data_IF_742539819015
#
_entry.id   IF_742539819015
#
_cell.length_a   1.000
_cell.length_b   1.000
_cell.length_c   1.000
_cell.angle_alpha   90.00
_cell.angle_beta   90.00
_cell.angle_gamma   90.00
#
_symmetry.space_group_name_H-M   'P 1'
#
loop_
_entity.id
_entity.type
_entity.pdbx_description
1 polymer ?
#
# COMPACT_ATOMS: atom_id res chain seq x y z
N UNK A 1 -39.96 -5.24 -2.13
CA UNK A 1 -38.67 -5.27 -2.26
C UNK A 1 -37.82 -4.26 -3.17
N UNK A 2 -37.69 -3.06 -2.42
CA UNK A 2 -37.44 -1.79 -2.66
C UNK A 2 -35.90 -2.27 -2.72
N UNK A 3 -35.18 -2.25 -3.82
CA UNK A 3 -33.40 -2.03 -4.38
C UNK A 3 -33.04 -1.09 -3.52
N UNK A 4 -31.99 -1.36 -2.07
CA UNK A 4 -31.01 -0.51 -1.91
C UNK A 4 -30.32 -0.27 -2.43
N UNK A 5 -29.89 1.34 -3.23
CA UNK A 5 -29.05 1.64 -3.57
C UNK A 5 -28.12 2.01 -2.65
N UNK A 6 -27.02 1.38 -2.79
CA UNK A 6 -26.08 1.44 -1.83
C UNK A 6 -25.33 2.78 -2.39
N UNK A 7 -25.78 3.80 -1.57
CA UNK A 7 -25.21 5.23 -1.63
C UNK A 7 -23.32 4.98 -1.33
N UNK A 8 -22.38 5.02 -2.82
CA UNK A 8 -21.35 4.96 -3.30
C UNK A 8 -21.61 6.58 -3.82
N UNK A 9 -21.12 7.66 -2.81
CA UNK A 9 -21.12 9.00 -3.27
C UNK A 9 -19.47 8.79 -4.05
N UNK A 10 -19.84 9.05 -5.32
CA UNK A 10 -18.35 9.28 -6.03
C UNK A 10 -18.04 10.38 -5.89
N UNK A 11 -18.29 11.38 -4.81
CA UNK A 11 -18.02 12.53 -4.61
C UNK A 11 -16.49 12.44 -3.98
N UNK A 12 -15.34 13.08 -3.81
CA UNK A 12 -14.19 12.84 -3.06
C UNK A 12 -15.16 14.00 -2.25
N UNK A 13 -14.53 13.47 -0.74
CA UNK A 13 -14.75 14.84 0.44
C UNK A 13 -13.87 16.00 0.12
N UNK A 14 -14.58 17.16 -0.03
CA UNK A 14 -14.17 18.17 -0.40
C UNK A 14 -12.70 18.53 -0.31
N UNK A 15 -12.02 18.09 0.90
CA UNK A 15 -10.91 18.26 0.80
C UNK A 15 -9.54 17.64 0.06
N UNK A 16 -10.29 16.53 -0.78
CA UNK A 16 -9.64 15.81 -1.95
C UNK A 16 -9.18 16.43 -3.35
N UNK A 17 -10.34 17.00 -3.39
CA UNK A 17 -11.18 17.21 -5.51
C UNK A 17 -9.54 18.09 -5.79
N UNK A 18 -9.71 17.56 -6.91
CA UNK A 18 -8.57 18.02 -7.95
C UNK A 18 -7.52 17.30 -7.50
N UNK A 19 -6.80 16.63 -6.11
CA UNK A 19 -5.92 15.93 -5.61
C UNK A 19 -5.23 14.84 -6.34
N UNK A 20 -4.30 14.47 -7.11
CA UNK A 20 -4.00 13.05 -7.54
C UNK A 20 -3.55 11.92 -6.19
N UNK A 21 -4.53 10.93 -6.17
CA UNK A 21 -4.27 10.57 -4.65
C UNK A 21 -3.85 9.09 -5.32
N UNK A 22 -2.90 8.15 -4.58
CA UNK A 22 -2.40 7.09 -4.82
C UNK A 22 -2.67 6.11 -3.75
N UNK A 23 -2.86 4.82 -3.94
CA UNK A 23 -2.91 3.65 -2.72
C UNK A 23 -2.04 3.27 -3.11
N UNK A 24 -0.67 2.68 -2.11
CA UNK A 24 0.10 1.74 -2.46
C UNK A 24 0.66 0.87 -1.14
N UNK A 25 1.50 -0.40 -1.46
CA UNK A 25 1.33 -1.17 -0.93
C UNK A 25 2.80 -1.54 -1.16
N UNK A 26 3.82 -2.38 -0.35
CA UNK A 26 5.00 -2.96 -0.47
C UNK A 26 5.04 -4.63 0.00
N UNK A 27 5.73 -5.31 -0.58
CA UNK A 27 5.99 -6.61 -0.76
C UNK A 27 7.48 -6.82 0.24
N UNK A 28 7.92 -7.43 1.08
CA UNK A 28 9.43 -7.60 1.46
C UNK A 28 9.47 -9.10 1.88
N UNK A 29 10.90 -9.20 1.91
CA UNK A 29 11.24 -10.50 2.27
C UNK A 29 11.57 -10.67 3.89
N UNK A 30 11.45 -9.36 4.49
CA UNK A 30 11.67 -9.64 5.81
C UNK A 30 10.76 -7.83 6.58
N UNK A 31 10.26 -7.93 8.21
CA UNK A 31 10.01 -6.96 8.31
C UNK A 31 11.24 -5.65 8.80
N UNK A 32 12.07 -6.34 8.57
CA UNK A 32 13.66 -5.35 8.95
C UNK A 32 14.03 -5.21 7.97
N UNK A 33 14.43 -3.85 7.39
CA UNK A 33 15.14 -3.87 6.18
C UNK A 33 16.28 -3.84 6.34
N UNK A 34 17.16 -3.91 7.83
CA UNK A 34 18.93 -4.22 7.59
C UNK A 34 18.80 -5.66 7.01
N UNK A 35 17.63 -6.84 7.08
CA UNK A 35 17.73 -8.27 7.61
C UNK A 35 16.77 -8.07 5.54
N UNK A 36 16.45 -7.64 5.19
CA UNK A 36 14.88 -7.58 4.00
C UNK A 36 15.31 -6.74 3.02
N UNK A 37 14.76 -7.12 1.63
CA UNK A 37 14.76 -6.71 0.42
C UNK A 37 13.21 -6.00 0.22
N UNK A 38 12.80 -5.37 -1.04
CA UNK A 38 11.88 -4.97 -1.76
C UNK A 38 11.75 -6.65 -2.20
N UNK A 39 10.67 -7.08 -2.42
CA UNK A 39 10.30 -7.82 -3.57
C UNK A 39 9.10 -7.58 -4.44
N UNK A 40 8.05 -6.87 -4.43
CA UNK A 40 7.13 -6.15 -5.43
C UNK A 40 6.50 -4.79 -4.60
N UNK A 41 6.51 -3.68 -5.44
CA UNK A 41 5.45 -3.02 -5.13
C UNK A 41 4.30 -2.65 -6.04
N UNK A 42 2.72 -2.66 -5.44
CA UNK A 42 1.88 -1.88 -6.02
C UNK A 42 0.95 -0.72 -5.54
N UNK A 43 0.47 -0.41 -6.51
CA UNK A 43 0.05 0.95 -6.97
C UNK A 43 -1.64 1.18 -7.13
N UNK A 44 -2.61 1.16 -6.66
CA UNK A 44 -3.70 1.71 -7.47
C UNK A 44 -3.86 3.03 -7.55
N UNK A 45 -4.68 4.03 -8.87
CA UNK A 45 -5.31 4.98 -8.51
C UNK A 45 -6.37 5.02 -8.10
N UNK A 46 -7.48 6.10 -7.68
CA UNK A 46 -8.55 6.72 -7.67
C UNK A 46 -9.27 5.72 -8.63
N UNK A 47 -9.12 5.30 -9.40
CA UNK A 47 -10.07 4.63 -10.26
C UNK A 47 -10.30 3.00 -10.29
N UNK A 48 -9.17 2.09 -9.53
CA UNK A 48 -8.73 1.06 -9.47
C UNK A 48 -7.88 0.56 -10.78
N UNK A 49 -6.90 1.48 -11.43
CA UNK A 49 -5.94 1.13 -12.33
C UNK A 49 -4.39 0.66 -11.29
N UNK A 50 -4.17 -0.55 -11.18
CA UNK A 50 -3.06 -1.21 -10.91
C UNK A 50 -1.75 -1.37 -11.37
N UNK A 51 -1.10 -1.02 -11.06
CA UNK A 51 0.44 -0.84 -11.78
C UNK A 51 1.70 -1.49 -10.57
N UNK A 52 2.25 -2.77 -11.21
CA UNK A 52 2.86 -3.44 -10.11
C UNK A 52 4.68 -3.48 -10.55
N UNK A 53 5.95 -3.69 -10.06
CA UNK A 53 6.24 -3.91 -10.44
C UNK A 53 7.35 -4.98 -9.55
N UNK A 54 7.99 -5.54 -10.03
CA UNK A 54 8.71 -6.86 -8.98
C UNK A 54 9.99 -6.11 -8.56
N UNK A 55 10.89 -6.74 -7.89
CA UNK A 55 12.34 -6.21 -7.85
C UNK A 55 13.30 -7.22 -9.41
N UNK A 56 12.86 -7.77 -9.64
CA UNK A 56 13.28 -8.51 -10.91
C UNK A 56 12.92 -8.13 -12.35
N UNK A 57 12.68 -7.04 -12.45
CA UNK A 57 12.26 -6.37 -13.11
C UNK A 57 13.17 -5.13 -14.08
N UNK A 58 14.07 -5.09 -12.66
CA UNK A 58 14.73 -3.90 -12.78
C UNK A 58 16.31 -4.81 -12.76
N UNK A 59 17.58 -4.22 -13.77
CA UNK A 59 18.86 -4.98 -13.13
C UNK A 59 19.51 -4.87 -12.21
N UNK A 60 19.77 -6.26 -11.45
CA UNK A 60 20.17 -6.13 -10.14
C UNK A 60 22.06 -6.70 -10.36
N UNK A 61 23.00 -5.98 -9.90
CA UNK A 61 24.27 -6.50 -9.68
C UNK A 61 24.40 -7.54 -8.25
N UNK A 62 23.78 -7.88 -7.84
CA UNK A 62 23.58 -9.20 -6.70
C UNK A 62 22.20 -9.07 -6.52
N UNK A 63 22.05 -10.68 -6.39
CA UNK A 63 20.33 -10.94 -5.21
C UNK A 63 19.72 -10.38 -4.48
N UNK A 64 20.57 -9.95 -3.72
CA UNK A 64 19.86 -8.64 -2.67
C UNK A 64 19.65 -7.69 -3.08
N UNK A 65 19.99 -6.34 -4.64
CA UNK A 65 20.10 -5.33 -5.14
C UNK A 65 18.23 -5.50 -5.07
N UNK A 66 18.01 -4.51 -4.72
CA UNK A 66 16.88 -3.78 -4.81
C UNK A 66 16.29 -2.05 -5.45
N UNK A 67 17.73 -1.58 -5.41
CA UNK A 67 17.77 -0.28 -5.87
C UNK A 67 17.42 -0.09 -7.20
N UNK A 68 16.75 -0.61 -7.49
CA UNK A 68 15.86 -0.45 -9.02
C UNK A 68 14.49 -0.02 -8.65
N UNK A 69 13.83 -1.13 -7.91
CA UNK A 69 12.66 -1.17 -7.11
C UNK A 69 12.10 0.10 -6.33
N UNK A 70 13.48 0.45 -5.73
CA UNK A 70 13.33 1.27 -4.50
C UNK A 70 13.02 2.81 -5.42
N UNK A 71 13.76 3.04 -5.87
CA UNK A 71 14.10 4.15 -7.19
C UNK A 71 12.26 4.20 -7.72
N UNK A 72 11.67 3.35 -8.39
CA UNK A 72 10.88 3.14 -9.40
C UNK A 72 9.74 3.77 -7.81
N UNK A 73 9.70 3.24 -6.87
CA UNK A 73 8.06 3.07 -5.84
C UNK A 73 8.84 4.18 -5.65
N UNK A 74 9.76 5.19 -5.01
CA UNK A 74 10.13 6.52 -4.77
C UNK A 74 9.47 7.43 -6.04
N UNK A 75 10.09 7.24 -7.23
CA UNK A 75 9.37 8.22 -8.50
C UNK A 75 8.09 7.95 -8.94
N UNK A 76 7.33 6.79 -8.59
CA UNK A 76 6.44 6.67 -9.02
C UNK A 76 5.01 7.51 -7.33
N UNK A 77 5.89 7.40 -6.70
CA UNK A 77 4.45 7.93 -5.21
C UNK A 77 4.76 9.55 -5.42
N UNK A 78 6.47 10.10 -5.71
CA UNK A 78 6.28 11.39 -6.61
C UNK A 78 5.00 11.81 -7.64
N UNK A 79 4.48 11.39 -8.28
CA UNK A 79 3.57 11.62 -9.31
C UNK A 79 2.75 12.27 -8.80
N UNK A 80 2.47 12.21 -7.64
CA UNK A 80 0.70 11.89 -7.16
C UNK A 80 1.17 13.20 -5.61
N UNK A 81 -0.49 13.49 -5.23
CA UNK A 81 -0.18 14.68 -4.54
C UNK A 81 -0.42 13.84 -3.17
N UNK A 82 -0.92 12.98 -3.09
CA UNK A 82 -1.42 12.15 -1.53
C UNK A 82 -0.99 10.89 -1.79
N UNK A 83 0.10 10.45 -0.92
CA UNK A 83 -0.21 8.62 -0.98
C UNK A 83 -1.36 8.42 0.32
N UNK A 84 -1.36 7.08 0.17
CA UNK A 84 -2.38 6.42 1.05
C UNK A 84 -2.00 5.04 1.08
N UNK A 85 -1.58 4.62 2.64
CA UNK A 85 -0.98 3.25 2.80
C UNK A 85 -1.69 2.89 4.01
N UNK A 86 -1.49 1.44 4.29
CA UNK A 86 -2.04 0.79 5.63
C UNK A 86 -0.92 0.46 6.71
N UNK A 87 -0.55 1.08 7.56
CA UNK A 87 0.30 1.34 8.54
C UNK A 87 1.64 1.67 7.82
N UNK A 88 1.84 2.27 7.00
CA UNK A 88 2.81 3.00 6.08
C UNK A 88 3.42 3.62 6.93
N UNK A 89 3.08 4.65 7.64
CA UNK A 89 4.24 5.75 8.64
C UNK A 89 5.35 4.50 9.31
N UNK A 90 4.86 3.94 9.95
CA UNK A 90 5.61 2.26 10.74
C UNK A 90 6.55 1.62 9.98
N UNK A 91 6.35 1.04 8.73
CA UNK A 91 6.40 0.24 7.73
C UNK A 91 7.18 0.12 6.46
N UNK A 92 6.24 0.74 5.70
CA UNK A 92 5.97 0.61 4.31
C UNK A 92 7.24 2.13 4.07
N UNK A 93 6.73 3.34 4.54
CA UNK A 93 7.69 4.69 3.85
C UNK A 93 9.06 3.95 4.82
N UNK A 94 8.92 3.85 5.63
CA UNK A 94 10.58 3.69 6.43
C UNK A 94 11.31 2.76 6.05
N UNK A 95 10.66 1.14 5.43
CA UNK A 95 11.32 0.75 4.82
C UNK A 95 12.01 0.95 3.27
N UNK A 96 11.51 1.86 2.59
CA UNK A 96 11.76 2.46 1.63
C UNK A 96 12.95 2.85 1.70
N UNK A 97 12.52 4.16 2.42
CA UNK A 97 13.82 4.98 2.99
C UNK A 97 14.75 4.81 3.51
N UNK A 98 15.04 3.55 3.75
CA UNK A 98 16.10 2.66 4.48
C UNK A 98 17.39 2.09 3.23
N UNK A 99 16.12 1.64 2.45
CA UNK A 99 16.70 0.76 1.22
C UNK A 99 17.26 1.92 -0.11
N UNK A 100 16.73 2.87 0.17
CA UNK A 100 16.90 3.98 -0.72
C UNK A 100 18.42 4.66 0.03
N UNK A 101 18.01 4.68 1.29
CA UNK A 101 19.54 5.40 1.90
C UNK A 101 20.89 4.29 1.73
N UNK A 102 20.72 2.77 2.16
CA UNK A 102 21.55 1.72 1.64
C UNK A 102 22.24 1.70 0.15
N UNK A 103 21.42 2.31 -0.77
CA UNK A 103 21.88 2.07 -1.69
C UNK A 103 22.16 3.51 -2.39
N UNK A 104 22.44 4.64 -1.14
CA UNK A 104 22.93 6.26 -1.59
C UNK A 104 22.30 7.01 -2.58
N UNK A 105 21.11 6.32 -2.43
CA UNK A 105 19.95 7.29 -3.06
C UNK A 105 19.52 8.27 -2.68
N UNK A 106 18.88 9.06 -3.21
CA UNK A 106 17.68 10.35 -2.43
C UNK A 106 16.67 9.31 -1.78
N UNK A 107 16.03 9.57 -0.71
CA UNK A 107 14.66 9.51 0.00
C UNK A 107 13.62 9.88 -0.60
N UNK A 108 12.66 9.18 -0.54
CA UNK A 108 11.61 9.58 -0.64
C UNK A 108 11.34 11.15 -0.36
N UNK A 109 10.57 12.42 -0.74
CA UNK A 109 10.40 13.87 -0.93
C UNK A 109 9.69 13.98 0.25
N UNK A 110 9.86 15.02 1.02
CA UNK A 110 8.57 15.29 1.92
C UNK A 110 6.91 15.54 1.54
N UNK A 111 6.15 14.40 1.44
CA UNK A 111 4.94 14.68 0.58
C UNK A 111 3.61 14.55 1.48
N UNK A 112 2.46 14.55 1.09
CA UNK A 112 1.36 14.10 1.67
C UNK A 112 1.08 13.13 1.72
N UNK A 113 0.93 12.40 3.01
CA UNK A 113 0.70 10.68 3.17
C UNK A 113 -0.85 10.78 4.20
N UNK A 114 -1.30 10.01 4.02
CA UNK A 114 -2.61 9.10 4.74
C UNK A 114 -2.28 7.70 5.14
N UNK A 115 -1.79 7.15 6.51
CA UNK A 115 -1.78 6.25 6.99
C UNK A 115 -3.89 6.00 7.21
N UNK A 116 -4.10 4.75 6.48
CA UNK A 116 -5.88 4.69 6.42
C UNK A 116 -5.54 3.88 8.13
N UNK A 117 -4.87 2.72 8.47
CA UNK A 117 -4.69 2.56 9.65
C UNK A 117 -5.16 2.97 11.40
N UNK A 118 -4.48 4.65 10.97
CA UNK A 118 -4.70 5.13 12.24
C UNK A 118 -6.42 5.81 12.29
N UNK A 119 -6.93 6.27 11.05
CA UNK A 119 -8.84 6.36 11.17
C UNK A 119 -9.25 5.16 11.20
N UNK A 120 -9.13 4.26 11.25
CA UNK A 120 -9.82 2.49 11.23
C UNK A 120 -9.92 2.63 12.85
N UNK A 121 -8.17 2.39 13.34
CA UNK A 121 -8.16 2.10 14.99
C UNK A 121 -8.83 3.01 16.06
N UNK A 122 -8.16 3.39 16.63
CA UNK A 122 -7.94 4.18 17.94
C UNK A 122 -7.92 5.88 17.63
N UNK A 123 -8.45 7.00 18.41
CA UNK A 123 -7.84 8.23 18.07
C UNK A 123 -8.91 9.40 18.33
N UNK A 124 -8.91 10.56 18.46
CA UNK A 124 -9.84 11.51 19.03
C UNK A 124 -10.70 11.55 17.51
N UNK A 125 -10.36 11.38 16.69
CA UNK A 125 -10.80 11.64 15.10
C UNK A 125 -10.91 10.08 14.25
N UNK A 126 -10.48 8.87 14.72
CA UNK A 126 -10.41 7.72 13.94
C UNK A 126 -12.21 6.91 14.52
N UNK A 127 -12.10 6.23 13.89
CA UNK A 127 -13.82 5.35 13.81
C UNK A 127 -14.09 4.33 14.76
N UNK A 128 -12.92 3.93 15.72
CA UNK A 128 -12.93 3.08 16.86
C UNK A 128 -13.57 1.34 16.13
N UNK A 129 -13.02 1.43 15.09
CA UNK A 129 -13.55 -0.06 14.23
C UNK A 129 -12.75 -1.11 15.24
N UNK A 130 -11.75 -0.83 15.80
CA UNK A 130 -10.88 -1.24 16.64
C UNK A 130 -9.92 -2.31 16.44
N UNK A 131 -10.00 -2.68 15.09
CA UNK A 131 -8.39 -3.35 14.32
C UNK A 131 -7.62 -2.77 13.40
N UNK A 132 -6.45 -3.34 13.39
CA UNK A 132 -5.22 -2.77 12.94
C UNK A 132 -5.14 -4.06 11.20
N UNK A 133 -5.49 -4.86 11.39
CA UNK A 133 -5.80 -5.36 10.17
C UNK A 133 -6.42 -5.22 8.88
N UNK A 134 -6.08 -4.59 7.33
CA UNK A 134 -6.71 -4.15 6.59
C UNK A 134 -8.18 -5.30 6.85
N UNK A 135 -7.89 -6.47 6.17
CA UNK A 135 -8.76 -7.90 6.14
C UNK A 135 -9.81 -7.45 6.92
N UNK A 136 -9.91 -7.28 8.24
CA UNK A 136 -10.99 -6.98 9.65
C UNK A 136 -11.95 -5.65 9.09
N UNK A 137 -11.25 -4.57 8.89
CA UNK A 137 -12.02 -3.86 8.60
C UNK A 137 -12.15 -3.49 6.92
N UNK A 138 -11.91 -4.35 6.04
CA UNK A 138 -12.81 -4.64 5.18
C UNK A 138 -13.97 -5.72 5.26
N UNK A 139 -13.83 -6.27 5.95
CA UNK A 139 -15.58 -6.93 6.61
C UNK A 139 -15.97 -6.24 7.30
N UNK A 140 -15.81 -5.35 8.16
CA UNK A 140 -16.25 -3.97 8.79
C UNK A 140 -17.47 -3.64 7.56
N UNK A 141 -16.61 -2.87 6.73
CA UNK A 141 -17.10 -2.06 5.32
C UNK A 141 -18.22 -3.01 4.74
N UNK A 142 -17.83 -4.39 5.21
CA UNK A 142 -18.53 -5.04 3.33
C UNK A 142 -18.41 -4.74 1.98
N UNK A 143 -16.90 -4.24 2.04
CA UNK A 143 -16.84 -4.23 0.64
C UNK A 143 -16.16 -5.49 -0.02
N UNK A 144 -15.75 -5.43 -1.15
CA UNK A 144 -15.96 -6.87 -2.20
C UNK A 144 -14.40 -7.15 -1.54
N UNK A 145 -14.48 -8.73 -1.41
CA UNK A 145 -14.17 -9.45 -1.17
C UNK A 145 -12.72 -9.84 -2.20
N UNK A 146 -11.42 -9.81 -1.72
CA UNK A 146 -10.27 -9.70 -2.98
C UNK A 146 -9.17 -10.70 -2.37
N UNK A 147 -9.54 -11.67 -0.97
CA UNK A 147 -8.45 -11.83 -0.16
C UNK A 147 -7.80 -13.09 -0.89
N UNK A 148 -6.92 -12.62 -0.97
CA UNK A 148 -5.29 -13.55 -0.77
C UNK A 148 -4.55 -14.27 0.07
N UNK A 149 -4.89 -15.16 0.98
CA UNK A 149 -3.99 -15.34 1.95
C UNK A 149 -2.33 -15.76 1.80
N UNK A 150 -1.13 -15.08 1.67
CA UNK A 150 0.05 -15.95 1.62
C UNK A 150 0.37 -16.41 2.39
N UNK A 151 0.84 -17.87 2.60
CA UNK A 151 1.70 -18.58 3.58
C UNK A 151 3.01 -18.60 3.46
N UNK A 152 3.74 -18.47 4.50
CA UNK A 152 4.61 -18.59 5.23
C UNK A 152 5.92 -19.09 4.06
N UNK A 153 5.72 -20.61 3.94
CA UNK A 153 6.48 -21.35 2.55
C UNK A 153 6.36 -20.47 1.37
N UNK A 154 4.99 -19.65 0.58
CA UNK A 154 5.16 -19.10 -0.36
C UNK A 154 5.88 -17.82 -0.67
N UNK A 155 5.71 -16.92 1.06
CA UNK A 155 7.01 -16.34 0.97
C UNK A 155 8.52 -16.29 1.05
N UNK A 156 9.14 -17.48 1.49
CA UNK A 156 10.30 -17.96 1.28
C UNK A 156 10.44 -18.54 0.12
N UNK A 157 9.62 -19.11 -0.73
CA UNK A 157 10.03 -19.44 -2.22
C UNK A 157 10.07 -18.20 -2.66
N UNK A 158 9.42 -16.79 -2.85
CA UNK A 158 9.58 -16.19 -3.56
C UNK A 158 10.25 -15.26 -3.21
N UNK A 159 10.78 -15.19 -1.86
CA UNK A 159 11.84 -14.42 -1.24
C UNK A 159 13.26 -15.43 -2.42
N UNK A 160 13.09 -16.84 -2.70
CA UNK A 160 14.15 -17.26 -2.92
C UNK A 160 14.76 -17.55 -4.69
N UNK A 161 13.32 -16.46 -5.05
CA UNK A 161 13.41 -16.36 -6.43
C UNK A 161 12.33 -17.63 -7.48
N UNK A 162 11.76 -18.17 -6.66
CA UNK A 162 10.69 -19.05 -7.54
C UNK A 162 9.59 -18.01 -7.97
N UNK A 163 9.16 -18.12 -9.22
CA UNK A 163 8.24 -17.13 -10.45
C UNK A 163 6.42 -17.18 -9.69
N UNK A 164 6.45 -18.46 -9.36
CA UNK A 164 5.41 -18.54 -9.07
C UNK A 164 4.66 -17.99 -7.52
N UNK A 165 5.73 -18.30 -7.09
CA UNK A 165 5.32 -17.58 -5.45
C UNK A 165 5.71 -16.23 -5.83
N UNK A 166 6.41 -15.94 -6.55
CA UNK A 166 6.41 -14.51 -6.33
C UNK A 166 5.02 -13.80 -7.56
N UNK A 167 4.80 -14.96 -8.34
CA UNK A 167 3.15 -14.27 -9.21
C UNK A 167 2.07 -14.66 -8.16
N UNK A 168 2.07 -15.08 -6.97
CA UNK A 168 1.21 -15.12 -6.13
C UNK A 168 1.05 -13.87 -5.10
N UNK A 169 2.69 -13.86 -4.96
CA UNK A 169 2.41 -12.27 -4.09
C UNK A 169 2.58 -11.19 -4.41
N UNK A 170 2.67 -11.23 -5.74
CA UNK A 170 1.88 -9.70 -6.64
C UNK A 170 0.55 -9.93 -6.72
N UNK A 171 -0.15 -10.77 -7.03
CA UNK A 171 -1.96 -10.90 -6.94
C UNK A 171 -1.79 -10.12 -5.21
N UNK A 172 -1.28 -10.79 -4.07
CA UNK A 172 -1.85 -10.32 -3.11
C UNK A 172 -1.50 -8.47 -2.60
N UNK A 173 -0.28 -8.31 -3.25
CA UNK A 173 -0.21 -7.03 -2.94
C UNK A 173 -0.95 -6.03 -3.98
N UNK A 174 -1.40 -6.63 -5.43
CA UNK A 174 -2.52 -6.29 -6.66
C UNK A 174 -3.84 -5.81 -5.38
N UNK A 175 -4.33 -7.17 -4.80
CA UNK A 175 -5.26 -7.40 -4.29
C UNK A 175 -5.33 -6.08 -2.96
N UNK A 176 -4.17 -6.10 -2.00
CA UNK A 176 -4.12 -5.25 -1.05
C UNK A 176 -4.13 -4.03 -1.13
N UNK A 177 -4.16 -3.42 -2.00
CA UNK A 177 -4.27 -1.52 -2.41
C UNK A 177 -5.47 -1.60 -3.18
N UNK A 178 -5.85 -2.49 -3.84
CA UNK A 178 -7.56 -2.36 -4.08
C UNK A 178 -8.26 -2.16 -2.69
N UNK A 179 -8.12 -3.49 -2.11
CA UNK A 179 -8.93 -3.42 -0.49
C UNK A 179 -8.22 -1.88 0.68
N UNK A 180 -7.42 -1.25 0.09
CA UNK A 180 -7.00 -0.37 0.87
C UNK A 180 -7.98 1.00 0.32
N UNK A 181 -8.00 0.94 -0.69
CA UNK A 181 -8.50 1.91 -2.03
C UNK A 181 -10.05 2.12 -1.37
N UNK A 182 -10.65 0.70 -1.51
CA UNK A 182 -12.24 0.61 -0.90
C UNK A 182 -12.43 0.94 0.38
N UNK A 183 -11.67 0.72 0.93
CA UNK A 183 -11.89 0.96 2.60
C UNK A 183 -11.52 2.22 2.68
N UNK A 184 -10.59 3.10 1.91
CA UNK A 184 -10.06 4.21 2.23
C UNK A 184 -11.29 4.70 1.74
N UNK A 185 -12.51 4.61 1.19
CA UNK A 185 -13.46 5.65 0.72
C UNK A 185 -14.61 5.62 1.74
N UNK A 186 -14.69 4.91 2.22
CA UNK A 186 -15.54 4.66 3.69
C UNK A 186 -14.72 5.11 5.26
N UNK A 187 -13.35 5.80 4.79
CA UNK A 187 -12.54 6.60 5.81
C UNK A 187 -12.54 7.75 5.78
N UNK A 188 -12.45 7.92 4.70
CA UNK A 188 -12.16 9.74 3.84
C UNK A 188 -13.08 10.88 4.67
N UNK A 189 -14.02 10.75 5.15
CA UNK A 189 -14.30 11.81 5.83
C UNK A 189 -14.32 11.93 7.19
N UNK A 190 -13.66 10.90 7.43
CA UNK A 190 -12.77 11.52 8.72
C UNK A 190 -11.26 11.94 8.94
N UNK A 191 -10.79 12.03 7.55
CA UNK A 191 -9.32 12.70 7.08
C UNK A 191 -9.49 14.11 7.15
N UNK A 192 -9.55 14.64 8.44
CA UNK A 192 -8.84 16.14 8.51
C UNK A 192 -8.01 16.57 8.42
N UNK A 193 -7.02 15.43 8.87
CA UNK A 193 -5.13 16.03 8.76
C UNK A 193 -4.51 15.08 8.00
N UNK A 194 -3.63 15.65 6.70
CA UNK A 194 -3.03 15.02 5.71
C UNK A 194 -1.34 15.45 6.18
N UNK A 195 -0.57 14.37 7.11
CA UNK A 195 0.95 14.66 7.11
C UNK A 195 1.41 14.72 5.69
N UNK A 196 3.03 15.07 6.12
CA UNK A 196 3.91 15.92 5.60
C UNK A 196 4.86 15.10 5.54
#
# INVERSE_FOLDING_TARGET
IENEETFVDDQPADGFKGLRIVYWDLETTDLSAFMGRLLCASFADAWGTVTTRRCTDFPMETPLDDSGLAEWVRDELERYDIAVGWNSFNFDTSFLNARLLRWGKRPLRDMMQVDAMYKARWGRYGSRIGSSKLVNVQKFFKTADSKTDVDWDTWNLASMGDEKAMDYVVEHCEADVLVLRDVFNHLKPLVRTIHR
#
